data_IF_076449659045
#
_entry.id   IF_076449659045
#
_cell.length_a   1.000
_cell.length_b   1.000
_cell.length_c   1.000
_cell.angle_alpha   90.00
_cell.angle_beta   90.00
_cell.angle_gamma   90.00
#
_symmetry.space_group_name_H-M   'P 1'
#
loop_
_entity.id
_entity.type
_entity.pdbx_description
1 polymer ?
#
# COMPACT_ATOMS: atom_id res chain seq x y z
N UNK A 1 3.89 6.65 -22.81
CA UNK A 1 2.52 5.95 -22.69
C UNK A 1 2.87 5.40 -21.53
N UNK A 2 2.43 6.13 -20.51
CA UNK A 2 2.05 5.54 -19.35
C UNK A 2 0.34 5.69 -19.09
N UNK A 3 -0.12 4.25 -19.73
CA UNK A 3 -1.42 3.82 -19.12
C UNK A 3 -1.14 3.32 -18.18
N UNK A 4 -1.69 3.75 -16.75
CA UNK A 4 -2.34 2.32 -15.67
C UNK A 4 -3.09 3.20 -14.54
N UNK A 5 -4.64 2.79 -14.70
CA UNK A 5 -5.43 3.18 -14.05
C UNK A 5 -5.62 2.82 -12.55
N UNK A 6 -4.59 2.58 -11.56
CA UNK A 6 -4.56 1.99 -10.47
C UNK A 6 -6.24 2.60 -9.68
N UNK A 7 -7.34 1.41 -9.31
CA UNK A 7 -8.51 2.11 -8.12
C UNK A 7 -8.55 1.05 -7.09
N UNK A 8 -8.38 1.55 -6.17
CA UNK A 8 -7.71 0.87 -4.71
C UNK A 8 -8.77 1.34 -3.51
N UNK A 9 -9.48 0.35 -2.81
CA UNK A 9 -9.97 0.68 -1.83
C UNK A 9 -10.06 -0.63 -0.53
N UNK A 10 -9.60 -0.15 0.44
CA UNK A 10 -9.25 -0.78 1.50
C UNK A 10 -8.76 -0.78 2.56
N UNK A 11 -9.05 -0.89 4.15
CA UNK A 11 -7.99 -0.91 5.28
C UNK A 11 -7.10 -1.92 5.70
N UNK A 12 -5.98 -1.52 6.10
CA UNK A 12 -5.09 -2.29 6.69
C UNK A 12 -4.79 -3.19 5.53
N UNK A 13 -4.92 -3.03 3.80
CA UNK A 13 -4.47 -4.16 2.89
C UNK A 13 -3.10 -4.23 1.86
N UNK A 14 -2.03 -4.77 2.41
CA UNK A 14 -1.26 -4.71 1.60
C UNK A 14 -1.80 -5.12 0.23
N UNK A 15 -1.83 -4.19 -0.83
CA UNK A 15 -1.60 -4.94 -2.19
C UNK A 15 -0.67 -4.62 -3.02
N UNK A 16 -0.15 -5.79 -3.37
CA UNK A 16 0.67 -5.43 -4.51
C UNK A 16 0.35 -5.82 -5.70
N UNK A 17 0.73 -4.07 -6.09
CA UNK A 17 0.25 -4.11 -7.81
C UNK A 17 1.14 -4.64 -9.00
N UNK A 18 0.53 -5.97 -8.89
CA UNK A 18 1.09 -6.43 -9.90
C UNK A 18 1.26 -6.30 -11.39
N UNK A 19 2.24 -5.50 -12.23
CA UNK A 19 1.74 -5.71 -13.69
C UNK A 19 2.57 -6.95 -14.38
N UNK A 20 1.00 -7.03 -14.94
CA UNK A 20 1.45 -8.23 -15.96
C UNK A 20 2.63 -7.78 -17.28
N UNK A 21 3.65 -7.77 -17.27
CA UNK A 21 4.78 -8.23 -17.87
C UNK A 21 5.34 -9.49 -17.79
N UNK A 22 4.17 -10.89 -18.75
CA UNK A 22 4.69 -12.05 -18.55
C UNK A 22 6.42 -12.35 -19.02
N UNK A 23 6.94 -12.13 -18.02
CA UNK A 23 8.69 -12.41 -18.11
C UNK A 23 8.47 -13.89 -18.31
N UNK A 24 8.84 -15.12 -19.27
CA UNK A 24 8.72 -16.31 -19.49
C UNK A 24 9.58 -16.35 -18.19
N UNK A 25 9.48 -17.27 -16.65
CA UNK A 25 10.42 -16.97 -16.14
C UNK A 25 10.83 -18.73 -16.26
N UNK A 26 11.89 -19.59 -16.25
CA UNK A 26 12.51 -21.12 -17.25
C UNK A 26 11.77 -21.62 -15.78
N UNK A 27 11.32 -22.47 -16.37
CA UNK A 27 10.65 -23.68 -15.34
C UNK A 27 11.15 -23.83 -14.38
N UNK A 28 11.78 -23.86 -13.19
CA UNK A 28 12.45 -24.05 -11.96
C UNK A 28 12.41 -25.64 -11.95
N UNK A 29 13.73 -26.46 -12.35
CA UNK A 29 13.73 -27.00 -12.14
C UNK A 29 13.45 -28.09 -10.90
N UNK A 30 12.54 -29.04 -10.61
CA UNK A 30 12.46 -29.57 -9.79
C UNK A 30 13.04 -30.51 -9.04
N UNK A 31 14.63 -29.72 -8.81
CA UNK A 31 15.56 -30.32 -7.72
C UNK A 31 14.16 -30.89 -6.24
N UNK A 32 13.91 -31.99 -6.15
CA UNK A 32 13.64 -32.07 -4.88
C UNK A 32 14.51 -32.01 -3.72
N UNK A 33 13.98 -31.34 -2.98
CA UNK A 33 14.69 -31.09 -1.59
C UNK A 33 14.31 -32.57 -1.12
N UNK A 34 15.73 -34.18 -1.51
CA UNK A 34 15.66 -34.53 -0.65
C UNK A 34 15.87 -34.82 1.36
N UNK A 35 15.08 -35.07 2.04
CA UNK A 35 14.81 -34.92 3.22
C UNK A 35 15.94 -35.66 3.53
N UNK A 36 17.79 -35.27 4.17
CA UNK A 36 18.15 -36.23 4.88
C UNK A 36 18.05 -35.09 5.89
N UNK A 37 17.68 -35.32 7.06
CA UNK A 37 18.27 -34.54 8.54
C UNK A 37 19.37 -35.32 8.91
N UNK A 38 20.38 -34.29 8.96
CA UNK A 38 21.09 -33.76 10.30
C UNK A 38 21.04 -33.53 11.11
N UNK A 39 21.68 -33.99 12.45
CA UNK A 39 21.34 -33.27 13.74
C UNK A 39 21.91 -32.26 14.20
N UNK A 40 22.10 -31.22 13.48
CA UNK A 40 22.87 -29.82 14.16
C UNK A 40 23.01 -28.70 13.03
N UNK A 41 21.53 -28.58 12.30
CA UNK A 41 21.72 -26.96 12.22
C UNK A 41 20.77 -26.29 12.85
N UNK A 42 21.20 -25.59 13.85
CA UNK A 42 20.94 -24.42 14.74
C UNK A 42 19.86 -22.91 14.30
N UNK A 43 18.92 -23.27 14.34
CA UNK A 43 17.46 -22.74 13.71
C UNK A 43 18.67 -21.39 13.25
N UNK A 44 17.96 -20.63 12.09
CA UNK A 44 18.86 -19.23 11.62
C UNK A 44 17.82 -18.47 12.80
N UNK A 45 18.31 -17.73 13.47
CA UNK A 45 17.35 -16.40 14.75
C UNK A 45 16.53 -15.85 13.16
N UNK A 46 15.51 -15.65 14.02
CA UNK A 46 14.05 -14.78 13.07
C UNK A 46 14.44 -13.57 12.57
N UNK A 47 15.36 -12.72 13.64
CA UNK A 47 16.18 -12.07 12.96
C UNK A 47 16.57 -11.64 11.51
N UNK A 48 17.50 -12.97 11.65
CA UNK A 48 18.63 -12.85 10.32
C UNK A 48 17.54 -13.32 9.12
N UNK A 49 16.53 -13.99 9.29
CA UNK A 49 15.46 -14.41 8.37
C UNK A 49 14.74 -13.09 8.25
N UNK A 50 14.27 -12.13 8.77
CA UNK A 50 13.52 -10.88 8.93
C UNK A 50 14.47 -10.19 8.09
N UNK A 51 15.80 -9.72 8.33
CA UNK A 51 16.76 -8.53 7.67
C UNK A 51 16.57 -9.11 6.02
N UNK A 52 16.73 -10.57 5.70
CA UNK A 52 17.23 -10.61 4.46
C UNK A 52 15.78 -10.55 3.45
N UNK A 53 14.75 -10.23 4.22
CA UNK A 53 13.13 -9.54 3.63
C UNK A 53 13.61 -8.30 3.01
N UNK A 54 14.09 -7.56 4.50
CA UNK A 54 13.92 -6.01 4.05
C UNK A 54 15.65 -5.69 3.04
N UNK A 55 16.68 -6.85 3.45
CA UNK A 55 17.79 -6.45 2.49
C UNK A 55 16.74 -6.59 1.02
N UNK A 56 15.94 -7.67 0.61
CA UNK A 56 15.08 -7.27 -0.70
C UNK A 56 14.29 -6.84 -1.41
N UNK A 57 14.27 -5.62 -0.45
CA UNK A 57 13.56 -4.34 -0.99
C UNK A 57 14.32 -3.68 -2.01
N UNK A 58 14.41 -3.80 -3.27
CA UNK A 58 14.61 -2.97 -4.00
C UNK A 58 14.81 -1.78 -4.66
N UNK A 59 13.35 -1.29 -4.52
CA UNK A 59 13.20 -0.06 -4.69
C UNK A 59 13.75 0.45 -5.93
N UNK A 60 13.67 0.28 -6.99
CA UNK A 60 14.53 0.39 -7.99
C UNK A 60 13.91 1.81 -8.92
N UNK A 61 12.52 1.47 -8.44
CA UNK A 61 11.70 2.81 -9.35
C UNK A 61 12.30 4.18 -8.59
N UNK A 62 12.12 4.47 -7.22
CA UNK A 62 12.25 5.30 -6.71
C UNK A 62 13.60 6.23 -6.87
N UNK A 63 15.06 5.72 -8.31
CA UNK A 63 15.99 5.57 -8.64
C UNK A 63 15.84 6.78 -10.02
N UNK A 64 14.65 6.16 -10.37
CA UNK A 64 14.49 6.84 -11.57
C UNK A 64 13.02 7.87 -11.69
N UNK A 65 12.28 7.61 -10.67
CA UNK A 65 11.34 8.78 -10.24
C UNK A 65 11.88 9.91 -9.58
N UNK A 66 11.38 11.05 -10.24
CA UNK A 66 11.76 12.39 -9.38
C UNK A 66 10.79 12.09 -8.05
N UNK A 67 11.19 12.93 -6.79
CA UNK A 67 10.66 13.37 -5.39
C UNK A 67 10.27 14.51 -6.07
N UNK A 68 9.16 15.33 -5.10
CA UNK A 68 8.75 16.41 -5.13
C UNK A 68 9.87 17.28 -4.46
N UNK A 69 9.79 18.41 -5.37
CA UNK A 69 11.24 19.18 -5.03
C UNK A 69 10.89 20.08 -3.38
N UNK A 70 12.23 20.67 -2.66
CA UNK A 70 12.01 20.95 -1.79
C UNK A 70 10.98 22.72 -1.72
N UNK A 71 11.53 23.24 -3.04
CA UNK A 71 10.55 24.36 -3.03
C UNK A 71 9.14 24.70 -3.40
N UNK A 72 8.62 23.42 -3.85
CA UNK A 72 7.18 23.19 -3.83
C UNK A 72 6.61 22.67 -2.93
N UNK A 73 7.31 21.99 -2.24
CA UNK A 73 6.92 21.37 -0.43
C UNK A 73 6.46 22.88 0.28
N UNK A 74 7.61 23.56 0.04
CA UNK A 74 7.76 24.29 0.97
C UNK A 74 6.17 25.81 0.78
N UNK A 75 6.24 26.01 -0.71
CA UNK A 75 5.10 26.84 -1.60
C UNK A 75 3.93 25.99 -0.91
N UNK A 76 3.75 24.52 -1.29
CA UNK A 76 2.61 24.09 -0.97
C UNK A 76 2.49 24.45 0.45
N UNK A 77 3.41 24.06 1.64
CA UNK A 77 2.87 24.45 3.05
C UNK A 77 2.22 25.73 3.49
N UNK A 78 2.99 26.69 2.76
CA UNK A 78 2.33 27.94 2.47
C UNK A 78 1.18 28.38 2.47
N UNK A 79 0.94 27.70 1.25
CA UNK A 79 -0.91 27.86 0.51
C UNK A 79 -1.25 27.48 1.21
N UNK A 80 -1.58 26.00 1.76
CA UNK A 80 -2.22 25.30 3.13
C UNK A 80 -1.82 25.65 4.84
N UNK A 81 -1.30 26.67 4.94
CA UNK A 81 -0.65 27.49 6.11
C UNK A 81 -0.35 26.14 7.23
N UNK A 82 0.54 24.89 6.47
CA UNK A 82 1.03 24.37 7.58
C UNK A 82 2.76 24.61 7.83
N UNK A 83 2.66 23.94 9.39
CA UNK A 83 4.08 24.04 10.00
C UNK A 83 4.71 23.21 9.21
N UNK A 84 6.60 23.57 9.16
CA UNK A 84 7.28 22.57 9.09
C UNK A 84 7.35 21.52 9.62
N UNK A 85 6.71 21.33 10.43
CA UNK A 85 6.87 20.03 11.42
C UNK A 85 5.64 18.64 10.87
N UNK A 86 4.60 19.17 9.76
CA UNK A 86 3.93 18.75 8.80
C UNK A 86 4.70 17.37 8.42
N UNK A 87 4.59 16.16 8.31
CA UNK A 87 5.27 15.18 8.27
C UNK A 87 4.75 15.14 6.77
N UNK A 88 3.79 15.48 5.69
CA UNK A 88 3.54 15.51 4.47
C UNK A 88 2.05 14.38 4.75
N UNK A 89 1.49 15.15 5.92
CA UNK A 89 0.24 14.37 6.46
C UNK A 89 -1.26 15.10 6.09
N UNK A 90 -1.04 16.24 6.18
CA UNK A 90 -2.50 17.17 5.87
C UNK A 90 -2.47 17.20 4.19
N UNK A 91 -3.47 17.57 4.16
CA UNK A 91 -4.17 17.96 2.47
C UNK A 91 -3.24 19.30 2.10
N UNK A 92 -2.60 19.14 1.06
CA UNK A 92 -1.77 20.57 0.46
C UNK A 92 -1.71 19.90 -1.13
N UNK A 93 -1.97 21.02 -2.06
CA UNK A 93 -1.37 21.07 -3.60
C UNK A 93 -0.03 20.63 -3.72
N UNK A 94 -0.11 19.66 -4.82
CA UNK A 94 1.59 19.06 -5.10
C UNK A 94 1.28 19.50 -6.68
N UNK A 95 2.86 20.18 -7.08
CA UNK A 95 2.90 20.34 -8.39
C UNK A 95 3.63 19.80 -8.93
N UNK A 96 4.34 19.18 -8.73
CA UNK A 96 5.34 18.60 -9.30
C UNK A 96 5.89 17.00 -8.72
N UNK A 97 6.86 16.93 -8.77
CA UNK A 97 7.25 15.01 -8.46
C UNK A 97 6.26 13.88 -8.83
N UNK A 98 7.13 12.86 -9.49
CA UNK A 98 6.23 11.33 -9.83
C UNK A 98 5.91 10.65 -8.22
N UNK A 99 6.50 11.48 -6.85
CA UNK A 99 6.16 10.87 -5.57
C UNK A 99 6.59 11.66 -4.59
N UNK A 100 5.78 11.53 -3.41
CA UNK A 100 5.95 12.56 -2.22
C UNK A 100 6.30 11.83 -1.30
N UNK A 101 7.09 11.81 -0.44
CA UNK A 101 7.72 11.33 0.43
C UNK A 101 6.20 11.40 2.10
N UNK A 102 5.97 10.26 2.36
CA UNK A 102 5.03 10.10 3.20
C UNK A 102 5.08 9.17 4.27
N UNK A 103 4.67 9.12 5.56
CA UNK A 103 5.65 7.74 6.35
C UNK A 103 4.39 7.54 6.47
N UNK A 104 3.69 6.09 6.64
CA UNK A 104 2.12 5.56 7.05
C UNK A 104 1.79 5.94 8.71
N UNK A 105 0.75 6.34 9.25
CA UNK A 105 0.22 6.31 10.38
C UNK A 105 -0.04 4.49 10.77
N UNK A 106 0.60 4.03 11.54
CA UNK A 106 0.31 2.31 11.78
C UNK A 106 -0.82 2.28 12.25
N UNK A 107 -1.38 0.80 12.65
CA UNK A 107 -2.70 0.58 13.17
C UNK A 107 -2.57 0.21 14.91
N UNK A 108 -3.13 0.63 15.44
CA UNK A 108 -2.84 0.56 17.08
C UNK A 108 -3.62 -0.74 17.23
N UNK A 109 -2.71 -1.81 18.22
CA UNK A 109 -3.21 -2.71 18.49
C UNK A 109 -3.88 -4.17 16.88
N UNK A 110 -2.97 -4.11 16.15
CA UNK A 110 -2.65 -4.53 14.80
C UNK A 110 -2.82 -6.19 15.22
N UNK A 111 -3.45 -6.91 14.07
CA UNK A 111 -3.94 -8.25 13.58
C UNK A 111 -4.19 -8.93 12.58
N UNK A 112 -3.36 -9.51 12.38
CA UNK A 112 -3.61 -9.78 11.06
C UNK A 112 -4.49 -11.17 10.90
N UNK A 113 -5.61 -10.58 9.72
CA UNK A 113 -6.76 -11.33 9.93
C UNK A 113 -6.82 -12.44 8.85
N UNK A 114 -5.99 -12.63 7.62
CA UNK A 114 -5.59 -13.31 6.30
C UNK A 114 -4.79 -12.74 5.55
N UNK A 115 -4.49 -13.64 5.34
CA UNK A 115 -2.82 -13.20 3.78
C UNK A 115 -3.24 -14.40 2.55
N UNK A 116 -2.73 -14.09 1.48
CA UNK A 116 -2.55 -14.76 0.35
C UNK A 116 -1.05 -16.03 0.38
N UNK A 117 -1.42 -16.78 0.40
CA UNK A 117 0.03 -17.98 0.62
C UNK A 117 0.30 -17.88 -0.73
N UNK A 118 0.04 -17.44 -1.66
CA UNK A 118 0.35 -17.58 -3.30
C UNK A 118 1.30 -16.46 -3.72
N UNK A 119 0.53 -14.89 -3.09
CA UNK A 119 1.49 -13.95 -3.26
C UNK A 119 2.70 -13.62 -1.69
N UNK A 120 2.39 -14.37 -1.11
CA UNK A 120 3.51 -14.61 -0.01
C UNK A 120 4.50 -14.89 -0.03
N UNK A 121 4.23 -16.50 -0.79
CA UNK A 121 5.24 -17.52 -0.71
C UNK A 121 5.95 -17.64 -2.15
N UNK A 122 5.06 -17.28 -3.12
CA UNK A 122 5.58 -17.24 -4.66
C UNK A 122 5.88 -15.86 -5.22
N UNK A 123 5.35 -14.70 -5.18
CA UNK A 123 5.60 -13.36 -5.39
C UNK A 123 6.81 -12.87 -4.84
N UNK A 124 6.29 -13.27 -3.55
CA UNK A 124 7.38 -12.06 -2.47
C UNK A 124 8.20 -13.49 -1.55
N UNK A 125 8.64 -14.77 -1.80
CA UNK A 125 9.66 -15.26 -1.44
C UNK A 125 9.30 -14.88 0.34
N UNK A 126 8.14 -14.88 1.00
CA UNK A 126 7.83 -14.44 2.35
C UNK A 126 7.97 -15.91 3.33
N UNK A 127 8.78 -16.32 3.73
CA UNK A 127 8.35 -17.65 4.63
C UNK A 127 7.21 -17.80 5.86
N UNK A 128 6.11 -19.35 5.94
CA UNK A 128 5.47 -19.08 6.97
C UNK A 128 5.70 -18.40 8.39
N UNK A 129 7.35 -18.96 8.58
CA UNK A 129 7.75 -18.37 10.01
C UNK A 129 8.29 -17.14 9.55
N UNK A 130 8.42 -16.27 8.48
CA UNK A 130 8.37 -15.17 8.98
C UNK A 130 7.05 -14.71 8.72
N UNK A 131 5.86 -14.59 8.90
CA UNK A 131 4.56 -14.48 8.16
C UNK A 131 4.01 -14.42 9.44
N UNK A 132 4.81 -15.34 10.74
CA UNK A 132 4.43 -15.38 12.03
C UNK A 132 4.88 -14.35 12.90
N UNK A 133 5.89 -13.89 12.46
CA UNK A 133 6.70 -12.92 13.24
C UNK A 133 5.91 -11.45 13.30
N UNK A 134 6.30 -10.90 14.18
CA UNK A 134 6.26 -9.71 14.88
C UNK A 134 6.59 -8.55 14.13
N UNK A 135 7.55 -8.50 13.57
CA UNK A 135 8.19 -7.77 12.71
C UNK A 135 7.28 -7.79 11.42
N UNK A 136 6.67 -8.78 11.04
CA UNK A 136 5.60 -8.64 9.65
C UNK A 136 4.88 -8.36 9.63
N UNK A 137 3.71 -8.09 11.06
CA UNK A 137 2.69 -7.73 11.33
C UNK A 137 3.12 -6.15 11.56
N UNK A 138 4.01 -5.58 11.85
CA UNK A 138 4.34 -4.34 12.29
C UNK A 138 4.74 -3.43 11.01
N UNK A 139 5.38 -4.29 10.21
CA UNK A 139 5.55 -3.79 8.79
C UNK A 139 4.19 -3.76 7.93
N UNK A 140 3.56 -5.16 8.33
CA UNK A 140 2.17 -5.04 7.13
C UNK A 140 1.12 -4.04 7.77
N UNK A 141 1.24 -3.64 9.02
CA UNK A 141 0.31 -2.78 9.86
C UNK A 141 0.82 -0.97 9.75
N UNK A 142 2.04 -0.52 8.94
CA UNK A 142 2.27 0.46 9.27
C UNK A 142 3.31 0.96 10.08
N UNK A 143 3.71 0.11 11.04
CA UNK A 143 4.14 0.57 12.44
C UNK A 143 5.21 0.22 12.37
N UNK A 144 6.28 -0.07 11.47
CA UNK A 144 7.65 -0.49 11.26
C UNK A 144 7.54 0.42 9.66
N UNK A 145 8.71 1.06 9.29
CA UNK A 145 9.39 0.97 7.98
C UNK A 145 10.87 0.81 7.73
N UNK A 146 11.02 0.14 6.86
CA UNK A 146 12.30 -0.98 6.36
C UNK A 146 12.58 0.27 5.03
N UNK A 147 12.65 0.92 4.47
CA UNK A 147 12.39 1.65 3.62
C UNK A 147 11.88 2.90 3.07
N UNK A 148 12.30 3.42 1.81
CA UNK A 148 11.55 4.70 1.55
C UNK A 148 9.86 4.51 1.46
N UNK A 149 9.22 5.26 1.74
CA UNK A 149 7.71 5.61 1.91
C UNK A 149 6.93 6.41 0.82
N UNK A 150 6.22 6.27 0.09
CA UNK A 150 5.71 7.52 -0.95
C UNK A 150 4.03 7.70 -0.99
N UNK A 151 3.70 8.45 -1.45
CA UNK A 151 2.35 8.35 -2.08
C UNK A 151 2.63 9.26 -3.40
N UNK A 152 2.09 8.67 -4.51
CA UNK A 152 1.86 9.08 -5.54
C UNK A 152 0.52 9.82 -6.57
N UNK A 153 0.99 11.36 -6.71
CA UNK A 153 0.33 12.41 -7.00
C UNK A 153 -0.16 11.49 -9.17
N UNK A 154 -1.71 11.91 -9.28
CA UNK A 154 -2.25 11.87 -10.36
C UNK A 154 -3.03 12.35 -11.09
N UNK A 155 -2.84 12.56 -12.73
CA UNK A 155 -4.21 13.85 -12.78
C UNK A 155 -5.47 12.65 -13.23
N UNK A 156 -6.15 13.43 -12.40
CA UNK A 156 -7.83 12.76 -12.52
C UNK A 156 -8.44 12.87 -14.15
N UNK A 157 -8.60 12.65 -14.95
CA UNK A 157 -9.03 12.58 -16.09
C UNK A 157 -10.69 11.69 -15.82
N UNK A 158 -11.81 12.47 -16.40
CA UNK A 158 -13.43 11.69 -16.79
C UNK A 158 -14.01 11.86 -17.66
N UNK A 159 -14.02 11.07 -18.86
CA UNK A 159 -14.27 11.04 -19.91
C UNK A 159 -13.29 12.14 -20.98
N UNK A 160 -12.26 11.54 -20.68
CA UNK A 160 -11.51 12.91 -21.56
C UNK A 160 -10.81 14.26 -20.79
N UNK A 161 -11.25 14.72 -20.04
CA UNK A 161 -11.53 16.15 -19.49
C UNK A 161 -11.04 15.97 -18.22
N UNK A 162 -9.82 16.62 -17.70
CA UNK A 162 -9.32 17.24 -16.39
C UNK A 162 -10.52 17.58 -15.39
N UNK A 163 -10.54 16.93 -14.52
CA UNK A 163 -11.55 16.82 -13.44
C UNK A 163 -10.68 17.88 -12.32
N UNK A 164 -11.46 18.79 -12.12
CA UNK A 164 -10.92 19.87 -11.07
C UNK A 164 -11.57 20.31 -9.62
N UNK A 165 -13.08 19.53 -9.82
CA UNK A 165 -14.31 20.02 -9.24
C UNK A 165 -14.26 19.68 -8.11
N UNK A 166 -13.98 18.23 -8.19
CA UNK A 166 -14.02 17.96 -6.68
C UNK A 166 -12.54 17.96 -6.20
N UNK A 167 -11.68 18.31 -6.62
CA UNK A 167 -9.87 18.60 -5.95
C UNK A 167 -10.38 20.08 -4.56
N UNK A 168 -10.14 19.93 -3.63
CA UNK A 168 -10.27 21.01 -2.49
C UNK A 168 -9.51 22.07 -3.05
N UNK A 169 -8.32 22.32 -3.79
CA UNK A 169 -7.83 23.21 -4.46
C UNK A 169 -8.34 23.96 -6.07
N UNK A 170 -9.65 23.08 -6.29
CA UNK A 170 -10.13 23.07 -7.87
C UNK A 170 -9.33 23.40 -9.10
N UNK A 171 -7.92 23.34 -8.87
CA UNK A 171 -6.49 22.86 -9.44
C UNK A 171 -6.30 21.28 -10.10
N UNK A 172 -6.84 20.57 -9.73
CA UNK A 172 -6.77 19.27 -10.25
C UNK A 172 -5.24 18.90 -9.55
N UNK A 173 -4.45 19.86 -8.75
CA UNK A 173 -3.34 19.29 -7.88
C UNK A 173 -3.41 18.66 -6.72
N UNK A 174 -4.34 17.98 -6.15
CA UNK A 174 -4.74 17.52 -5.10
C UNK A 174 -5.61 16.03 -5.21
N UNK A 175 -4.91 15.27 -6.36
CA UNK A 175 -5.49 13.93 -6.38
C UNK A 175 -3.88 13.18 -6.55
N UNK A 176 -4.12 12.03 -5.94
CA UNK A 176 -3.07 10.59 -5.95
C UNK A 176 -3.51 10.29 -4.95
N UNK A 177 -2.85 9.43 -4.22
CA UNK A 177 -2.61 8.23 -3.47
C UNK A 177 -3.36 8.74 -2.07
N UNK A 178 -4.56 9.02 -2.05
CA UNK A 178 -5.70 9.98 -0.77
C UNK A 178 -5.43 8.75 0.63
N UNK A 179 -4.98 8.00 0.66
CA UNK A 179 -5.32 6.69 1.62
C UNK A 179 -4.50 5.20 1.29
N UNK A 180 -3.72 5.52 0.47
CA UNK A 180 -2.40 4.42 0.06
C UNK A 180 -1.22 4.92 0.01
N UNK A 181 -0.39 4.11 0.47
CA UNK A 181 1.01 4.76 1.02
C UNK A 181 2.02 3.16 0.72
N UNK A 182 2.49 3.98 -0.47
CA UNK A 182 3.72 2.62 -0.91
C UNK A 182 5.28 2.27 0.04
N UNK A 183 5.25 1.28 0.54
CA UNK A 183 6.47 0.96 1.68
C UNK A 183 7.53 0.01 1.32
N UNK A 184 7.52 0.15 -0.01
CA UNK A 184 8.58 -0.57 -0.51
C UNK A 184 7.77 -1.36 -2.13
N UNK A 185 9.49 -1.63 -2.91
CA UNK A 185 9.20 -2.15 -3.79
C UNK A 185 10.05 -3.46 -4.08
N UNK A 186 9.09 -4.44 -4.37
CA UNK A 186 9.89 -6.17 -4.34
C UNK A 186 9.93 -6.70 -6.08
N UNK A 187 10.94 -6.60 -6.66
CA UNK A 187 11.35 -7.34 -7.96
C UNK A 187 10.14 -6.51 -9.23
N UNK A 188 10.26 -5.17 -8.88
CA UNK A 188 9.07 -4.79 -10.01
C UNK A 188 8.02 -4.45 -9.64
N UNK A 189 7.68 -5.09 -8.49
CA UNK A 189 6.47 -5.08 -8.05
C UNK A 189 6.00 -3.71 -6.23
N UNK A 190 5.53 -3.09 -6.85
CA UNK A 190 5.04 -2.01 -5.74
C UNK A 190 4.07 -2.71 -4.50
N UNK A 191 4.41 -2.19 -3.48
CA UNK A 191 4.33 -3.16 -1.95
C UNK A 191 2.89 -1.18 -1.76
N UNK A 192 1.88 -1.53 -1.72
CA UNK A 192 1.11 -0.44 -1.27
C UNK A 192 0.11 -1.11 -0.27
N UNK A 193 0.08 -0.16 1.21
CA UNK A 193 -0.78 -0.10 2.04
C UNK A 193 -1.95 1.17 2.15
N UNK A 194 -2.78 0.15 1.98
CA UNK A 194 -4.00 1.11 2.09
C UNK A 194 -4.92 1.29 3.31
N UNK A 195 -5.40 2.49 3.43
CA UNK A 195 -5.75 2.58 5.20
C UNK A 195 -4.59 3.11 6.06
N UNK A 196 -3.54 2.93 5.29
CA UNK A 196 -2.20 3.76 5.88
C UNK A 196 -2.07 4.93 6.69
N UNK A 197 -3.18 5.70 6.49
CA UNK A 197 -3.35 6.98 7.21
C UNK A 197 -3.35 8.07 6.02
N UNK A 198 -2.97 9.49 6.49
CA UNK A 198 -3.52 10.55 5.98
C UNK A 198 -2.35 11.02 4.63
N UNK A 199 -2.04 11.60 3.50
CA UNK A 199 -1.55 11.80 2.82
C UNK A 199 -1.80 13.32 2.25
N UNK A 200 -0.89 13.69 1.38
CA UNK A 200 -1.24 15.15 0.60
C UNK A 200 -2.94 15.26 0.36
N UNK A 201 -2.79 13.84 -0.73
CA UNK A 201 -4.26 13.50 -1.56
C UNK A 201 -5.57 12.90 -0.55
N UNK A 202 -5.21 13.08 0.59
CA UNK A 202 -6.53 12.47 1.58
C UNK A 202 -7.83 13.76 1.37
N UNK A 203 -7.62 14.59 1.14
CA UNK A 203 -8.91 15.43 0.85
C UNK A 203 -9.19 16.12 1.93
N UNK A 204 -10.32 15.32 2.60
CA UNK A 204 -10.97 15.41 3.39
C UNK A 204 -11.10 14.32 4.14
N UNK A 205 -10.62 13.29 3.40
CA UNK A 205 -10.83 11.83 3.98
C UNK A 205 -10.02 11.41 5.18
N UNK A 206 -9.77 10.65 5.60
CA UNK A 206 -8.80 10.04 7.85
C UNK A 206 -7.60 9.53 7.07
N UNK A 207 -7.99 9.27 5.77
CA UNK A 207 -6.83 8.55 5.39
C UNK A 207 -6.92 6.81 5.91
N UNK A 208 -8.02 6.40 6.34
CA UNK A 208 -8.08 5.05 6.53
C UNK A 208 -8.94 4.85 5.75
N UNK A 209 -9.43 3.44 5.57
CA UNK A 209 -10.25 2.78 5.05
C UNK A 209 -11.12 1.45 5.69
N UNK A 210 -11.83 0.91 5.64
CA UNK A 210 -12.81 -0.31 6.53
C UNK A 210 -12.71 -1.54 6.04
N UNK A 211 -12.97 -2.11 6.95
CA UNK A 211 -13.11 -3.66 6.97
C UNK A 211 -13.68 -4.42 5.73
N UNK A 212 -15.07 -4.11 5.67
CA UNK A 212 -15.92 -4.71 4.55
C UNK A 212 -15.02 -4.33 3.39
N UNK A 213 -15.00 -3.07 3.01
CA UNK A 213 -14.37 -2.98 1.56
C UNK A 213 -12.88 -3.55 1.33
N UNK A 214 -11.81 -3.76 2.64
CA UNK A 214 -10.67 -4.41 2.03
C UNK A 214 -10.70 -6.04 1.86
N UNK A 215 -11.85 -6.50 2.68
CA UNK A 215 -12.56 -8.15 2.26
C UNK A 215 -12.80 -8.33 1.33
N UNK A 216 -13.77 -7.27 0.72
CA UNK A 216 -14.11 -7.13 -1.18
C UNK A 216 -12.94 -7.32 -1.97
N UNK A 217 -12.39 -6.52 -1.57
CA UNK A 217 -11.48 -5.92 -2.57
C UNK A 217 -10.06 -6.97 -2.36
N UNK A 218 -9.55 -7.73 -1.18
CA UNK A 218 -8.43 -8.77 -0.99
C UNK A 218 -9.10 -9.84 -1.90
N UNK A 219 -10.81 -10.43 -1.86
CA UNK A 219 -11.57 -11.79 -2.83
C UNK A 219 -11.80 -11.27 -3.80
N UNK A 220 -11.97 -10.36 -4.25
CA UNK A 220 -12.14 -9.89 -5.65
C UNK A 220 -11.04 -10.05 -6.37
N UNK A 221 -9.66 -9.46 -5.57
CA UNK A 221 -8.70 -9.30 -6.33
C UNK A 221 -7.53 -10.68 -7.10
N UNK A 222 -8.09 -11.90 -6.05
CA UNK A 222 -7.53 -13.11 -5.67
C UNK A 222 -8.18 -13.59 -6.76
N UNK A 223 -9.68 -13.73 -6.52
CA UNK A 223 -10.35 -14.30 -7.63
C UNK A 223 -10.29 -14.06 -9.32
N UNK A 224 -9.97 -12.64 -9.15
CA UNK A 224 -9.70 -12.28 -10.80
C UNK A 224 -8.68 -12.94 -11.23
N UNK A 225 -7.46 -12.89 -10.31
CA UNK A 225 -5.70 -13.46 -11.08
C UNK A 225 -6.52 -15.00 -10.91
N UNK A 226 -7.15 -16.07 -9.84
CA UNK A 226 -7.17 -17.47 -10.40
C UNK A 226 -7.98 -17.55 -11.34
N UNK A 227 -8.82 -16.54 -12.11
CA UNK A 227 -9.88 -16.72 -13.16
C UNK A 227 -8.53 -16.38 -14.51
N UNK A 228 -7.53 -15.91 -14.28
CA UNK A 228 -6.91 -15.40 -15.12
C UNK A 228 -6.78 -14.08 -15.75
N UNK A 229 -7.50 -13.38 -15.02
CA UNK A 229 -7.54 -12.17 -15.42
C UNK A 229 -6.45 -11.02 -14.83
N UNK A 230 -5.50 -10.34 -15.29
CA UNK A 230 -4.82 -9.62 -14.84
C UNK A 230 -5.13 -8.33 -13.96
N UNK A 231 -4.55 -8.44 -13.03
CA UNK A 231 -5.21 -7.58 -11.32
C UNK A 231 -3.98 -7.67 -10.66
N UNK A 232 -4.18 -6.55 -10.02
CA UNK A 232 -3.82 -6.40 -8.46
C UNK A 232 -4.10 -7.44 -7.69
N UNK A 233 -2.61 -7.63 -6.90
CA UNK A 233 -2.84 -9.04 -5.91
C UNK A 233 -3.14 -8.52 -4.50
N UNK A 234 -3.63 -9.25 -3.90
CA UNK A 234 -4.05 -8.79 -2.35
C UNK A 234 -2.70 -9.22 -1.50
N UNK A 235 -1.60 -9.05 -0.53
CA UNK A 235 -1.13 -10.07 0.25
C UNK A 235 -1.87 -10.42 1.79
N UNK A 236 -2.18 -9.41 2.10
CA UNK A 236 -2.65 -9.18 3.61
C UNK A 236 -3.81 -8.64 3.96
N UNK A 237 -4.36 -8.92 4.83
CA UNK A 237 -5.82 -8.17 5.87
C UNK A 237 -5.10 -7.70 7.13
N UNK A 238 -4.73 -6.48 7.69
CA UNK A 238 -4.63 -6.45 9.10
C UNK A 238 -5.63 -5.41 9.70
N UNK A 239 -6.52 -5.73 10.85
CA UNK A 239 -7.81 -4.91 11.37
C UNK A 239 -6.48 -3.85 12.68
N UNK A 240 -7.44 -3.19 13.12
CA UNK A 240 -6.97 -2.88 14.42
C UNK A 240 -8.11 -3.14 15.21
N UNK A 241 -7.91 -4.06 16.52
CA UNK A 241 -8.96 -4.02 17.47
C UNK A 241 -9.22 -3.09 18.47
N UNK A 242 -8.69 -2.25 18.68
CA UNK A 242 -9.01 -0.55 18.63
C UNK A 242 -9.50 0.65 18.22
N UNK A 243 -9.29 0.84 17.19
CA UNK A 243 -9.64 2.13 16.21
C UNK A 243 -10.70 1.65 15.60
N UNK A 244 -11.71 2.81 15.62
CA UNK A 244 -13.13 2.63 15.22
C UNK A 244 -12.95 3.84 14.42
N UNK A 245 -14.12 3.35 12.84
CA UNK A 245 -13.69 4.23 11.61
C UNK A 245 -15.29 4.41 11.60
N UNK A 246 -15.77 5.54 11.83
CA UNK A 246 -17.21 6.38 11.46
C UNK A 246 -17.57 6.50 9.81
N UNK A 247 -18.21 5.81 9.03
CA UNK A 247 -18.66 6.04 7.62
C UNK A 247 -20.09 6.60 7.32
N UNK A 248 -20.93 7.29 7.15
CA UNK A 248 -22.00 7.57 7.42
C UNK A 248 -23.33 7.37 6.76
N UNK A 249 -22.85 6.18 5.73
CA UNK A 249 -23.82 5.02 5.53
C UNK A 249 -24.05 4.33 6.55
N UNK A 250 -23.12 4.05 7.56
CA UNK A 250 -23.52 2.68 8.76
C UNK A 250 -23.76 3.45 10.13
N UNK A 251 -23.90 4.65 9.97
CA UNK A 251 -25.32 5.19 11.37
C UNK A 251 -26.84 4.30 11.36
N UNK A 252 -27.04 3.77 12.14
CA UNK A 252 -28.23 3.60 12.55
C UNK A 252 -29.13 4.61 11.93
N UNK A 253 -28.82 5.91 12.18
CA UNK A 253 -29.69 7.15 11.53
C UNK A 253 -29.47 7.51 10.14
N UNK A 254 -28.83 6.41 8.87
CA UNK A 254 -28.89 6.39 7.82
C UNK A 254 -29.75 5.64 6.90
N UNK A 255 -30.43 4.61 8.00
CA UNK A 255 -31.31 3.63 7.65
C UNK A 255 -33.08 4.51 7.09
N UNK A 256 -33.33 6.16 8.04
CA UNK A 256 -34.40 6.30 8.35
C UNK A 256 -34.48 7.45 6.76
N UNK A 257 -33.88 7.28 5.64
CA UNK A 257 -33.94 7.94 4.87
C UNK A 257 -34.22 7.21 3.19
N UNK A 258 -34.91 6.39 2.91
CA UNK A 258 -35.48 6.19 2.30
C UNK A 258 -36.95 6.16 2.42
N UNK A 259 -37.44 7.58 1.67
CA UNK A 259 -38.25 7.66 1.40
C UNK A 259 -38.20 8.67 0.02
#
# INVERSE_FOLDING_TARGET
MLRNKCFTFGIGLLCCTIFGATLDLPPLSHTAYGTSTGPNETPISESLLWNSLVDALDNTWLRHLSSETRENLERSREIAHLSSLDENRTARPVYNGHYVAVRPTGLPQPRLLLYSPDVAHRELTITPEQIESEEFLAWISGNQVYGPTWATPYALSIMGERYTSNCPFRTGDGYGDGRAISIGEFWGQELQLKGAGTTPFSRSGDGRAVLRSSVREFLASEAMYALGVDTTRALSLVISDSETISRPWYNQASSDRID
#
